data_IF_513366331980
#
_entry.id   IF_513366331980
#
_cell.length_a   1.000
_cell.length_b   1.000
_cell.length_c   1.000
_cell.angle_alpha   90.00
_cell.angle_beta   90.00
_cell.angle_gamma   90.00
#
_symmetry.space_group_name_H-M   'P 1'
#
loop_
_entity.id
_entity.type
_entity.pdbx_description
1 polymer ?
#
# COMPACT_ATOMS: atom_id res chain seq x y z
N UNK A 1 -9.46 17.73 0.41
CA UNK A 1 -8.98 18.01 -0.86
C UNK A 1 -8.87 19.46 -1.08
N UNK A 2 -7.58 19.82 -1.32
CA UNK A 2 -7.24 21.08 -1.19
C UNK A 2 -6.99 21.34 -2.74
N UNK A 3 -6.78 21.17 -3.36
CA UNK A 3 -6.60 21.82 -4.83
C UNK A 3 -6.83 20.74 -5.83
N UNK A 4 -7.28 20.98 -7.16
CA UNK A 4 -7.80 20.03 -8.10
C UNK A 4 -6.78 19.07 -8.48
N UNK A 5 -5.22 19.22 -8.23
CA UNK A 5 -4.14 17.93 -8.78
C UNK A 5 -4.59 17.23 -7.53
N UNK A 6 -5.09 17.55 -5.93
CA UNK A 6 -5.28 16.52 -4.90
C UNK A 6 -6.30 15.03 -5.92
N UNK A 7 -7.48 16.07 -5.99
CA UNK A 7 -8.41 15.33 -6.53
C UNK A 7 -8.50 14.43 -7.34
N UNK A 8 -7.43 14.77 -8.38
CA UNK A 8 -6.83 13.99 -9.98
C UNK A 8 -5.83 12.90 -9.43
N UNK A 9 -5.29 12.75 -8.38
CA UNK A 9 -4.39 12.25 -7.80
C UNK A 9 -5.07 11.07 -7.10
N UNK A 10 -5.71 11.37 -6.57
CA UNK A 10 -7.16 10.57 -5.90
C UNK A 10 -7.42 9.45 -6.77
N UNK A 11 -8.42 10.03 -7.80
CA UNK A 11 -8.96 9.54 -8.96
C UNK A 11 -8.43 8.81 -9.10
N UNK A 12 -6.90 8.92 -9.56
CA UNK A 12 -6.01 8.00 -10.41
C UNK A 12 -5.99 6.58 -9.29
N UNK A 13 -5.34 6.87 -8.15
CA UNK A 13 -5.31 6.16 -6.90
C UNK A 13 -6.18 4.75 -6.87
N UNK A 14 -7.42 5.19 -6.71
CA UNK A 14 -8.57 4.70 -6.74
C UNK A 14 -8.45 3.50 -8.13
N UNK A 15 -8.60 4.50 -9.13
CA UNK A 15 -8.42 3.81 -10.49
C UNK A 15 -6.98 2.35 -10.47
N UNK A 16 -6.21 2.88 -10.22
CA UNK A 16 -5.12 1.69 -10.27
C UNK A 16 -5.33 0.47 -8.72
N UNK A 17 -5.34 1.27 -8.12
CA UNK A 17 -6.14 -0.02 -7.15
C UNK A 17 -7.51 -0.91 -7.61
N UNK A 18 -8.11 -0.57 -8.16
CA UNK A 18 -9.07 -0.95 -8.60
C UNK A 18 -8.78 -2.26 -9.76
N UNK A 19 -7.94 -1.73 -10.78
CA UNK A 19 -6.97 -3.04 -11.53
C UNK A 19 -6.34 -3.41 -11.25
N UNK A 20 -5.98 -3.61 -10.54
CA UNK A 20 -4.32 -4.09 -9.66
C UNK A 20 -5.32 -5.86 -9.34
N UNK A 21 -4.66 -6.57 -10.25
CA UNK A 21 -5.17 -7.82 -9.65
C UNK A 21 -4.73 -8.44 -8.37
N UNK A 22 -5.53 -9.75 -8.12
CA UNK A 22 -5.61 -10.34 -6.51
C UNK A 22 -4.23 -10.64 -6.60
N UNK A 23 -3.27 -10.18 -5.27
CA UNK A 23 -2.32 -10.71 -5.36
C UNK A 23 -1.46 -10.80 -4.05
N UNK A 24 -0.98 -11.19 -3.23
CA UNK A 24 -1.03 -11.92 -1.42
C UNK A 24 0.02 -10.56 -1.51
N UNK A 25 0.95 -10.24 -1.84
CA UNK A 25 1.98 -8.95 -1.39
C UNK A 25 1.39 -7.91 -2.37
N UNK A 26 0.17 -7.48 -2.33
CA UNK A 26 -0.43 -6.24 -2.77
C UNK A 26 -1.91 -5.79 -1.89
N UNK A 27 -1.91 -5.35 -1.01
CA UNK A 27 -3.50 -4.69 -0.62
C UNK A 27 -4.43 -4.06 -1.37
N UNK A 28 -5.58 -5.08 -0.91
CA UNK A 28 -6.59 -5.15 -1.57
C UNK A 28 -7.41 -3.71 -1.11
N UNK A 29 -8.00 -2.73 -2.66
CA UNK A 29 -9.20 -1.98 -2.21
C UNK A 29 -10.39 -2.68 -2.35
N UNK A 30 -10.77 -3.22 -1.00
CA UNK A 30 -12.61 -3.45 -1.24
C UNK A 30 -13.72 -2.34 -1.29
N UNK A 31 -13.63 -1.43 -0.99
CA UNK A 31 -14.69 0.07 -1.23
C UNK A 31 -14.07 1.43 -1.13
N UNK A 32 -14.64 2.63 -1.72
CA UNK A 32 -14.44 3.47 -1.37
C UNK A 32 -15.79 4.61 -1.43
N UNK A 33 -15.74 5.34 -0.71
CA UNK A 33 -17.01 6.43 -0.31
C UNK A 33 -16.33 7.72 -0.41
N UNK A 34 -17.11 8.63 -0.26
CA UNK A 34 -16.62 9.93 -0.24
C UNK A 34 -18.23 10.46 0.31
N UNK A 35 -17.74 11.81 0.89
CA UNK A 35 -18.63 12.66 1.96
C UNK A 35 -18.35 13.91 1.38
N UNK A 36 -19.04 15.35 2.13
CA UNK A 36 -18.61 16.65 2.26
C UNK A 36 -17.47 17.20 2.23
N UNK A 37 -16.64 16.56 3.07
CA UNK A 37 -15.95 16.63 3.94
C UNK A 37 -14.02 15.67 3.67
N UNK A 38 -14.37 14.26 2.76
CA UNK A 38 -13.23 13.34 2.61
C UNK A 38 -13.23 12.29 1.60
N UNK A 39 -12.68 12.11 1.39
CA UNK A 39 -12.77 10.39 0.27
C UNK A 39 -12.32 9.21 1.49
N UNK A 40 -12.58 8.11 1.76
CA UNK A 40 -12.72 7.17 2.66
C UNK A 40 -12.15 6.61 1.63
N UNK A 41 -11.15 5.38 1.97
CA UNK A 41 -10.50 4.25 1.03
C UNK A 41 -10.55 2.96 1.94
N UNK A 42 -11.86 1.86 1.70
CA UNK A 42 -11.88 0.41 2.49
C UNK A 42 -10.86 -0.01 2.38
N UNK A 43 -9.62 -0.88 2.65
CA UNK A 43 -8.53 -1.49 2.41
C UNK A 43 -8.67 -2.83 3.01
N UNK A 44 -7.75 -3.54 2.80
CA UNK A 44 -7.18 -4.95 3.29
C UNK A 44 -6.54 -4.23 4.78
N UNK A 45 -6.88 -4.81 5.66
CA UNK A 45 -6.34 -4.68 7.13
C UNK A 45 -5.00 -5.65 7.06
N UNK A 46 -3.60 -4.66 7.22
CA UNK A 46 -2.37 -5.43 7.57
C UNK A 46 -2.28 -4.93 9.14
N UNK A 47 -2.01 -6.29 9.41
CA UNK A 47 -1.56 -6.02 11.29
C UNK A 47 -0.37 -5.94 11.59
N UNK A 48 1.01 -5.91 10.40
CA UNK A 48 1.89 -5.77 10.66
C UNK A 48 2.19 -4.41 10.57
N UNK A 49 3.51 -4.24 11.42
CA UNK A 49 4.25 -3.02 11.67
C UNK A 49 4.73 -2.57 9.48
N UNK A 50 5.49 -1.36 9.83
CA UNK A 50 6.18 -0.84 8.75
C UNK A 50 7.41 -1.99 8.34
N UNK A 51 7.80 -2.28 7.20
CA UNK A 51 9.09 -3.32 7.00
C UNK A 51 10.60 -2.41 7.70
N UNK A 52 10.49 -0.65 7.45
CA UNK A 52 11.28 -0.60 7.81
C UNK A 52 11.82 -0.41 9.30
N UNK A 53 10.37 -0.17 10.06
CA UNK A 53 10.67 -0.34 11.53
C UNK A 53 11.12 -1.63 11.97
N UNK A 54 10.50 -2.67 11.24
CA UNK A 54 10.88 -3.80 11.10
C UNK A 54 12.61 -4.64 11.14
N UNK A 55 13.13 -3.70 10.17
CA UNK A 55 14.96 -3.51 9.55
C UNK A 55 15.32 -2.98 10.57
N UNK A 56 14.78 -1.81 11.32
CA UNK A 56 15.61 -0.95 11.96
C UNK A 56 15.80 -1.62 13.40
N UNK A 57 14.26 -2.15 14.09
CA UNK A 57 14.59 -3.13 15.44
C UNK A 57 15.63 -4.59 14.93
N UNK A 58 15.94 -4.91 13.80
CA UNK A 58 17.24 -6.22 14.20
C UNK A 58 18.05 -5.81 14.05
N UNK A 59 18.32 -4.09 13.75
CA UNK A 59 20.11 -4.01 14.26
C UNK A 59 20.94 -4.43 12.50
N UNK A 60 21.20 -5.40 12.78
CA UNK A 60 21.99 -5.69 11.75
C UNK A 60 21.31 -6.86 10.89
N UNK A 61 21.30 -5.73 9.69
CA UNK A 61 19.99 -7.02 8.54
C UNK A 61 21.22 -7.79 7.21
N UNK A 62 21.07 -8.90 7.00
CA UNK A 62 21.86 -9.51 6.27
C UNK A 62 21.35 -9.18 5.08
N UNK A 63 22.14 -9.12 3.89
CA UNK A 63 22.23 -9.37 2.44
C UNK A 63 20.68 -10.61 2.05
N UNK A 64 20.96 -11.67 2.80
CA UNK A 64 20.53 -13.01 2.48
C UNK A 64 18.81 -12.42 2.85
N UNK A 65 18.85 -11.44 3.84
CA UNK A 65 17.40 -11.16 4.90
C UNK A 65 16.96 -10.31 3.72
N UNK A 66 17.51 -9.54 3.47
CA UNK A 66 16.99 -8.40 2.41
C UNK A 66 16.63 -9.02 1.01
N UNK A 67 17.25 -10.02 0.30
CA UNK A 67 17.13 -10.78 -0.47
C UNK A 67 15.60 -11.59 -0.88
N UNK A 68 15.31 -12.17 0.79
CA UNK A 68 13.93 -12.79 0.79
C UNK A 68 13.07 -11.58 0.69
N UNK A 69 13.27 -10.43 1.76
CA UNK A 69 11.99 -9.19 1.16
C UNK A 69 12.12 -8.90 0.39
N UNK A 70 13.31 -8.60 -1.06
CA UNK A 70 12.98 -8.43 -1.85
C UNK A 70 12.34 -8.97 -2.95
N UNK A 71 12.52 -10.71 -2.77
CA UNK A 71 11.76 -11.28 -3.43
C UNK A 71 9.83 -11.46 -3.61
N UNK A 72 9.33 -11.16 -2.24
CA UNK A 72 7.95 -10.93 -2.21
C UNK A 72 7.66 -9.93 -3.27
N UNK A 73 8.41 -8.61 -2.35
CA UNK A 73 7.97 -7.07 -3.50
C UNK A 73 8.13 -7.47 -5.07
N UNK A 74 8.76 -7.92 -5.31
CA UNK A 74 9.21 -7.82 -6.89
C UNK A 74 8.34 -9.04 -7.53
N UNK A 75 7.56 -9.97 -6.86
CA UNK A 75 6.82 -10.80 -7.22
C UNK A 75 5.79 -10.88 -8.33
N UNK A 76 5.42 -11.17 -9.76
CA UNK A 76 4.61 -10.52 -10.13
C UNK A 76 3.62 -11.87 -10.27
#
# INVERSE_FOLDING_TARGET
LRTAIDIDDIRREVKIMRHLPQHLNIMTLKDTYEDNNAVHLVMELCEGKELFDHIVARGHYTEHAAAAVTKTIVEV
#
